data_IF_391219037655
#
_entry.id   IF_391219037655
#
_cell.length_a   1.000
_cell.length_b   1.000
_cell.length_c   1.000
_cell.angle_alpha   90.00
_cell.angle_beta   90.00
_cell.angle_gamma   90.00
#
_symmetry.space_group_name_H-M   'P 1'
#
loop_
_entity.id
_entity.type
_entity.pdbx_description
1 polymer ?
#
# COMPACT_ATOMS: atom_id res chain seq x y z
N UNK A 1 -4.22 -1.23 -12.63
CA UNK A 1 -2.84 -1.77 -13.45
C UNK A 1 -1.88 -2.33 -12.20
N UNK A 2 -0.88 -2.85 -12.93
CA UNK A 2 0.16 -3.68 -11.96
C UNK A 2 1.34 -3.05 -12.54
N UNK A 3 1.92 -2.75 -12.05
CA UNK A 3 3.61 -2.50 -12.10
C UNK A 3 4.76 -3.82 -11.33
N UNK A 4 5.73 -3.84 -12.01
CA UNK A 4 6.91 -4.59 -11.42
C UNK A 4 7.95 -4.17 -11.31
N UNK A 5 8.89 -4.68 -10.03
CA UNK A 5 9.99 -4.42 -9.99
C UNK A 5 10.75 -5.93 -9.83
N UNK A 6 12.03 -5.63 -10.33
CA UNK A 6 13.08 -7.36 -9.53
C UNK A 6 14.75 -7.01 -9.74
N UNK A 7 14.86 -7.63 -8.98
CA UNK A 7 16.70 -7.97 -9.08
C UNK A 7 16.55 -9.46 -9.01
N UNK A 8 18.37 -9.92 -9.18
CA UNK A 8 18.67 -11.24 -8.95
C UNK A 8 17.38 -12.01 -8.51
N UNK A 9 17.13 -12.11 -6.89
CA UNK A 9 16.92 -12.53 -6.21
C UNK A 9 15.45 -12.44 -6.29
N UNK A 10 14.18 -11.29 -6.73
CA UNK A 10 12.82 -11.05 -6.01
C UNK A 10 12.36 -10.32 -7.09
N UNK A 11 11.00 -10.99 -7.82
CA UNK A 11 9.89 -10.44 -8.80
C UNK A 11 8.73 -9.70 -8.00
N UNK A 12 8.80 -8.40 -8.06
CA UNK A 12 7.66 -7.91 -6.65
C UNK A 12 6.69 -7.18 -7.76
N UNK A 13 5.40 -7.77 -8.10
CA UNK A 13 4.39 -6.88 -8.49
C UNK A 13 3.50 -6.15 -7.66
N UNK A 14 3.15 -5.14 -8.01
CA UNK A 14 2.65 -4.19 -6.98
C UNK A 14 1.41 -3.57 -7.67
N UNK A 15 0.28 -3.14 -7.38
CA UNK A 15 -1.46 -3.06 -8.01
C UNK A 15 -1.05 -1.55 -7.95
N UNK A 16 -1.22 -0.52 -8.53
CA UNK A 16 -2.09 0.69 -8.63
C UNK A 16 -3.29 0.77 -7.85
N UNK A 17 -4.17 -0.27 -7.69
CA UNK A 17 -4.82 0.05 -6.74
C UNK A 17 -4.85 -0.15 -5.25
N UNK A 18 -4.91 1.01 -4.41
CA UNK A 18 -4.20 0.86 -3.04
C UNK A 18 -2.84 0.70 -2.63
N UNK A 19 -2.06 0.87 -3.91
CA UNK A 19 -0.52 0.91 -3.81
C UNK A 19 0.00 -0.23 -3.29
N UNK A 20 -0.70 -1.76 -3.44
CA UNK A 20 -0.48 -3.03 -2.80
C UNK A 20 0.59 -3.89 -3.60
N UNK A 21 1.30 -4.63 -2.71
CA UNK A 21 2.42 -5.54 -3.28
C UNK A 21 1.26 -6.25 -3.15
N UNK A 22 0.98 -7.41 -4.48
CA UNK A 22 0.56 -8.61 -4.83
C UNK A 22 0.84 -9.99 -5.12
N UNK A 23 2.19 -9.43 -5.33
CA UNK A 23 3.29 -10.97 -5.48
C UNK A 23 4.67 -10.53 -5.10
N UNK A 24 4.87 -11.29 -4.35
CA UNK A 24 6.64 -11.68 -4.49
C UNK A 24 7.49 -13.26 -5.09
N UNK A 25 7.70 -12.88 -5.89
CA UNK A 25 8.01 -14.07 -6.21
C UNK A 25 9.64 -14.68 -6.22
N UNK A 26 10.19 -15.75 -5.73
CA UNK A 26 11.57 -15.80 -5.87
C UNK A 26 12.33 -16.17 -7.30
N UNK A 27 13.30 -16.47 -7.12
CA UNK A 27 14.27 -16.80 -8.84
C UNK A 27 13.51 -18.15 -9.07
N UNK A 28 13.23 -19.33 -8.17
CA UNK A 28 12.34 -20.23 -8.72
C UNK A 28 10.78 -19.83 -9.57
N UNK A 29 10.40 -18.89 -9.39
CA UNK A 29 9.21 -18.90 -9.63
C UNK A 29 8.29 -19.14 -8.68
N UNK A 30 8.37 -19.45 -7.80
CA UNK A 30 7.62 -19.45 -6.24
C UNK A 30 6.92 -18.64 -5.46
N UNK A 31 5.91 -18.16 -5.21
CA UNK A 31 5.14 -17.14 -4.82
C UNK A 31 5.25 -17.12 -3.37
N UNK A 32 5.47 -15.89 -2.08
CA UNK A 32 6.16 -15.98 -1.30
C UNK A 32 5.31 -15.31 -0.68
N UNK A 33 4.18 -14.47 -0.98
CA UNK A 33 3.30 -13.97 0.00
C UNK A 33 1.76 -14.40 -0.38
N UNK A 34 0.96 -14.43 0.87
CA UNK A 34 -0.49 -14.91 0.48
C UNK A 34 -1.04 -13.85 -0.68
N UNK A 35 -2.30 -14.46 -1.35
CA UNK A 35 -2.78 -14.75 -2.69
C UNK A 35 -3.97 -14.49 -2.57
N UNK A 36 -4.49 -13.96 -1.64
CA UNK A 36 -5.73 -13.12 -1.10
C UNK A 36 -7.02 -14.43 -1.73
N UNK A 37 -6.86 -15.04 -1.17
CA UNK A 37 -8.36 -16.23 -1.21
C UNK A 37 -9.18 -15.40 -0.40
N UNK A 38 -10.41 -15.06 -1.07
CA UNK A 38 -11.73 -14.62 -0.78
C UNK A 38 -12.55 -15.61 0.53
N UNK A 39 -12.39 -17.01 0.10
CA UNK A 39 -12.87 -17.77 1.56
C UNK A 39 -12.37 -17.64 2.25
N UNK A 40 -11.42 -16.83 2.89
CA UNK A 40 -10.31 -16.53 4.09
C UNK A 40 -9.74 -15.53 4.18
N UNK A 41 -9.30 -14.45 3.46
CA UNK A 41 -8.90 -13.40 3.29
C UNK A 41 -8.59 -12.75 1.85
N UNK A 42 -9.33 -11.75 1.09
CA UNK A 42 -9.67 -11.24 0.03
C UNK A 42 -8.33 -10.55 -0.39
N UNK A 43 -7.50 -9.96 0.51
CA UNK A 43 -6.01 -8.67 0.69
C UNK A 43 -5.14 -9.50 0.50
N UNK A 44 -3.97 -8.98 0.21
CA UNK A 44 -2.38 -9.50 0.49
C UNK A 44 -1.86 -8.19 1.22
N UNK A 45 -1.90 -7.21 1.23
CA UNK A 45 -0.32 -6.05 1.90
C UNK A 45 -1.38 -4.73 1.54
N UNK A 46 -2.50 -4.49 2.63
CA UNK A 46 -2.99 -3.43 2.15
C UNK A 46 -2.21 -2.38 2.67
N UNK A 47 -2.22 -0.80 2.46
CA UNK A 47 -1.71 0.00 3.10
C UNK A 47 -2.72 0.68 4.14
N UNK A 48 -2.13 0.86 5.32
CA UNK A 48 -3.03 1.53 6.23
C UNK A 48 -2.97 2.89 6.38
N UNK A 49 -4.11 3.39 6.00
CA UNK A 49 -3.75 5.10 6.27
C UNK A 49 -5.26 6.07 5.90
N UNK A 50 -6.15 6.95 6.54
CA UNK A 50 -4.90 7.84 7.38
C UNK A 50 -4.62 7.35 8.88
N UNK A 51 -5.75 6.21 9.51
CA UNK A 51 -5.68 5.60 10.70
C UNK A 51 -5.39 3.95 10.92
N UNK A 52 -4.74 3.22 11.84
CA UNK A 52 -5.00 2.14 11.59
C UNK A 52 -5.80 1.61 12.58
N UNK A 53 -6.83 0.50 12.44
CA UNK A 53 -8.07 -0.16 13.00
C UNK A 53 -9.13 0.65 12.89
N UNK A 54 -10.26 0.08 13.73
CA UNK A 54 -11.18 1.09 13.15
C UNK A 54 -11.41 2.38 14.62
N UNK A 55 -12.45 2.95 14.00
CA UNK A 55 -12.41 4.70 14.27
C UNK A 55 -14.16 4.09 15.55
N UNK A 56 -13.98 5.30 16.72
CA UNK A 56 -15.37 4.64 17.47
C UNK A 56 -16.19 4.72 16.26
N UNK A 57 -17.43 4.32 16.77
CA UNK A 57 -18.58 4.78 15.83
C UNK A 57 -18.21 4.58 14.16
N UNK A 58 -17.07 4.01 13.52
CA UNK A 58 -17.39 4.23 12.36
C UNK A 58 -16.96 5.49 11.55
N UNK A 59 -16.81 6.27 12.22
CA UNK A 59 -16.83 8.09 12.04
C UNK A 59 -15.45 8.88 12.31
N UNK A 60 -14.81 9.46 11.89
CA UNK A 60 -14.42 10.67 11.71
C UNK A 60 -14.74 11.62 12.33
N UNK A 61 -14.94 12.59 13.12
CA UNK A 61 -15.44 13.71 13.55
C UNK A 61 -14.67 15.07 13.66
N UNK A 62 -14.98 16.05 12.74
CA UNK A 62 -14.14 16.88 12.62
C UNK A 62 -15.08 18.63 12.52
N UNK A 63 -14.92 19.00 13.75
CA UNK A 63 -15.46 20.50 13.31
C UNK A 63 -17.18 20.04 13.41
N UNK A 64 -17.65 19.67 14.10
CA UNK A 64 -19.26 18.99 14.35
C UNK A 64 -19.66 18.31 13.21
N UNK A 65 -18.41 18.15 12.41
CA UNK A 65 -19.23 17.50 10.85
C UNK A 65 -18.76 15.50 11.14
N UNK A 66 -19.31 14.80 10.23
CA UNK A 66 -19.19 13.31 10.43
C UNK A 66 -18.73 12.96 9.40
N UNK A 67 -18.12 12.33 9.16
CA UNK A 67 -17.11 11.87 8.15
C UNK A 67 -16.58 10.09 8.20
N UNK A 68 -17.04 9.20 7.27
CA UNK A 68 -17.36 7.91 6.87
C UNK A 68 -16.27 7.36 7.16
N UNK A 69 -15.67 6.49 8.24
CA UNK A 69 -14.81 6.09 8.40
C UNK A 69 -14.53 4.56 8.31
N UNK A 70 -13.09 4.00 7.56
CA UNK A 70 -13.53 2.51 6.79
C UNK A 70 -12.46 1.58 8.19
N UNK A 71 -12.42 0.56 8.18
CA UNK A 71 -11.18 -0.25 8.65
C UNK A 71 -9.92 0.27 8.13
N UNK A 72 -8.83 0.17 9.07
CA UNK A 72 -7.63 0.76 8.60
C UNK A 72 -7.62 2.15 7.18
N UNK A 73 -8.25 2.78 7.64
CA UNK A 73 -8.53 4.00 6.39
C UNK A 73 -9.20 3.76 5.10
N UNK A 74 -8.58 4.28 4.12
CA UNK A 74 -9.21 4.48 2.88
C UNK A 74 -8.40 4.48 1.51
N UNK A 75 -7.11 4.32 1.88
CA UNK A 75 -6.00 4.61 0.68
C UNK A 75 -5.97 3.21 0.18
N UNK A 76 -6.27 1.95 0.50
CA UNK A 76 -6.27 1.08 0.41
C UNK A 76 -7.19 0.31 -1.09
N UNK A 77 -8.11 1.19 -1.04
CA UNK A 77 -9.29 0.95 -1.79
C UNK A 77 -9.55 2.08 -3.04
N UNK A 78 -8.19 3.12 -3.16
CA UNK A 78 -7.89 4.39 -3.86
C UNK A 78 -6.62 3.46 -5.18
N UNK A 79 -7.30 4.11 -6.50
CA UNK A 79 -6.47 4.29 -7.55
C UNK A 79 -5.27 5.23 -7.33
N UNK A 80 -3.80 4.69 -7.27
CA UNK A 80 -2.85 5.50 -7.30
C UNK A 80 -2.08 5.93 -8.33
N UNK A 81 -1.21 6.80 -8.64
CA UNK A 81 -0.71 7.11 -9.57
C UNK A 81 0.57 6.44 -9.55
N UNK A 82 1.13 5.95 -10.64
CA UNK A 82 2.47 5.14 -10.78
C UNK A 82 3.55 6.19 -11.31
N UNK A 83 3.87 7.32 -10.70
CA UNK A 83 5.00 8.45 -10.77
C UNK A 83 6.40 7.95 -11.43
N UNK A 84 7.06 6.72 -10.65
CA UNK A 84 7.65 6.21 -10.92
C UNK A 84 8.25 4.70 -11.47
N UNK A 85 8.84 3.95 -11.97
CA UNK A 85 9.31 2.46 -11.60
C UNK A 85 11.21 2.61 -12.83
N UNK A 86 11.68 2.61 -11.90
CA UNK A 86 13.84 1.93 -12.51
C UNK A 86 14.20 1.00 -12.87
N UNK A 87 12.64 -0.11 -12.69
CA UNK A 87 13.04 -1.70 -12.65
C UNK A 87 13.64 -2.41 -11.09
N UNK A 88 14.05 -1.57 -10.22
CA UNK A 88 14.40 -1.99 -8.69
C UNK A 88 13.51 -0.77 -8.04
N UNK A 89 12.87 0.16 -8.44
CA UNK A 89 12.38 0.35 -7.51
C UNK A 89 11.36 1.12 -7.89
N UNK A 90 10.14 1.59 -7.25
CA UNK A 90 8.62 1.88 -7.93
C UNK A 90 7.81 3.01 -6.91
N UNK A 91 7.78 4.36 -7.17
CA UNK A 91 7.20 5.00 -6.73
C UNK A 91 5.93 5.32 -7.20
N UNK A 92 4.49 4.82 -5.95
CA UNK A 92 2.94 5.56 -6.07
C UNK A 92 2.87 6.77 -5.17
N UNK A 93 1.73 7.24 -5.81
CA UNK A 93 0.98 8.58 -5.26
C UNK A 93 -0.56 8.51 -4.99
N UNK A 94 -0.84 8.76 -4.20
CA UNK A 94 -2.25 9.81 -4.05
C UNK A 94 -2.18 10.75 -3.17
N UNK A 95 -3.19 11.90 -4.06
CA UNK A 95 -3.62 12.90 -3.40
C UNK A 95 -5.10 13.26 -3.11
N UNK A 96 -5.27 13.67 -2.15
CA UNK A 96 -6.60 13.93 -1.66
C UNK A 96 -7.12 14.85 -2.97
N UNK A 97 -8.30 15.06 -2.99
CA UNK A 97 -9.16 15.26 -3.83
C UNK A 97 -10.50 15.82 -3.53
N UNK A 98 -11.32 16.05 -3.88
CA UNK A 98 -12.72 16.61 -3.94
C UNK A 98 -13.75 15.56 -2.74
N UNK A 99 -13.68 14.37 -3.43
CA UNK A 99 -14.21 13.28 -3.11
C UNK A 99 -13.95 12.89 -1.68
N UNK A 100 -12.68 12.65 -1.46
CA UNK A 100 -12.05 11.92 -0.07
C UNK A 100 -12.21 13.31 0.63
N UNK A 101 -12.26 14.48 0.50
CA UNK A 101 -12.12 15.37 1.64
C UNK A 101 -13.84 15.93 1.90
N UNK A 102 -14.24 15.56 1.20
CA UNK A 102 -15.90 15.99 1.48
C UNK A 102 -16.14 14.53 2.29
N UNK A 103 -15.79 13.49 2.13
CA UNK A 103 -16.19 12.20 2.65
C UNK A 103 -15.47 11.25 3.36
N UNK A 104 -14.47 11.78 3.35
CA UNK A 104 -13.57 10.61 4.46
C UNK A 104 -12.61 11.20 5.16
N UNK A 105 -11.64 12.36 4.75
CA UNK A 105 -11.06 13.00 5.69
C UNK A 105 -10.31 14.22 5.09
N UNK A 106 -11.09 15.25 5.71
CA UNK A 106 -11.36 16.98 5.34
C UNK A 106 -9.59 17.68 5.19
N UNK A 107 -8.68 16.88 4.95
CA UNK A 107 -7.41 17.85 4.92
C UNK A 107 -6.97 17.41 3.27
N UNK A 108 -6.30 18.29 2.96
CA UNK A 108 -5.13 17.98 2.03
C UNK A 108 -4.11 17.20 2.48
N UNK A 109 -4.07 15.74 1.63
CA UNK A 109 -2.40 15.53 1.74
C UNK A 109 -1.54 14.56 0.79
N UNK A 110 -0.67 14.39 0.42
CA UNK A 110 -0.28 13.22 -0.42
C UNK A 110 0.32 12.34 0.29
N UNK A 111 0.17 11.00 -0.32
CA UNK A 111 0.44 9.73 0.42
C UNK A 111 1.09 9.67 -0.70
N UNK A 112 2.77 9.01 -0.40
CA UNK A 112 3.31 8.15 -1.48
C UNK A 112 4.17 7.10 -0.89
N UNK A 113 3.83 6.12 -1.50
CA UNK A 113 4.57 4.82 -1.27
C UNK A 113 5.94 4.64 -1.98
N UNK A 114 6.62 4.26 -1.66
CA UNK A 114 7.89 4.30 -2.18
C UNK A 114 8.67 2.60 -1.95
N UNK A 115 8.37 1.89 -2.78
CA UNK A 115 8.69 0.06 -2.98
C UNK A 115 10.73 0.05 -3.63
N UNK A 116 11.31 -0.80 -2.65
CA UNK A 116 12.54 -0.53 -3.36
C UNK A 116 13.32 -1.94 -3.23
N UNK A 117 13.38 -2.28 -4.22
CA UNK A 117 14.75 -3.37 -3.48
C UNK A 117 15.88 -3.70 -3.41
N UNK A 118 16.51 -4.19 -2.10
CA UNK A 118 17.48 -4.24 -1.71
C UNK A 118 18.74 -5.04 -2.71
N UNK A 119 19.86 -5.49 -3.15
CA UNK A 119 21.00 -6.01 -3.95
C UNK A 119 21.05 -7.35 -2.90
N UNK A 120 21.01 -7.04 -1.38
CA UNK A 120 21.30 -8.06 -0.57
C UNK A 120 20.22 -8.86 -0.51
N UNK A 121 20.52 -10.46 -0.12
CA UNK A 121 19.73 -11.48 0.39
C UNK A 121 20.01 -11.24 2.14
N UNK A 122 18.85 -11.25 2.62
CA UNK A 122 18.71 -11.05 3.86
C UNK A 122 19.73 -12.19 4.77
N UNK A 123 20.20 -12.10 5.94
CA UNK A 123 20.93 -13.03 6.23
C UNK A 123 19.96 -14.40 7.22
N UNK A 124 20.31 -15.44 6.36
CA UNK A 124 19.56 -16.21 6.82
C UNK A 124 18.89 -16.44 8.44
N UNK A 125 17.43 -16.41 8.00
CA UNK A 125 16.89 -16.15 9.52
C UNK A 125 16.42 -15.14 9.79
N UNK A 126 16.24 -14.04 9.20
CA UNK A 126 15.47 -12.67 9.62
C UNK A 126 14.67 -12.84 8.52
N UNK A 127 13.50 -12.33 8.93
CA UNK A 127 12.33 -12.29 8.00
C UNK A 127 12.64 -10.60 7.27
N UNK A 128 12.58 -10.79 5.44
CA UNK A 128 12.56 -9.67 5.25
C UNK A 128 11.67 -8.52 5.89
N UNK A 129 12.95 -7.47 6.18
CA UNK A 129 12.63 -6.44 6.98
C UNK A 129 11.71 -5.36 5.38
N UNK A 130 10.43 -5.12 5.70
CA UNK A 130 9.01 -4.34 4.75
C UNK A 130 9.60 -3.35 4.76
N UNK A 131 10.12 -2.57 3.92
CA UNK A 131 11.04 -1.41 3.16
C UNK A 131 10.19 -0.70 4.19
N UNK A 132 10.80 0.72 4.64
CA UNK A 132 10.04 1.13 5.41
C UNK A 132 9.36 2.45 4.07
N UNK A 133 8.12 2.36 5.06
CA UNK A 133 7.15 3.22 4.27
C UNK A 133 7.77 4.34 4.93
N UNK A 134 8.24 5.51 4.05
CA UNK A 134 8.19 7.00 4.37
C UNK A 134 6.68 7.71 3.90
N UNK A 135 5.86 7.81 5.02
CA UNK A 135 5.04 8.96 4.91
C UNK A 135 5.55 10.64 4.66
N UNK A 136 5.59 11.35 3.27
CA UNK A 136 6.01 12.88 3.68
C UNK A 136 4.83 13.09 3.56
N UNK A 137 5.04 14.80 4.93
CA UNK A 137 3.56 15.38 5.00
C UNK A 137 3.93 16.22 3.69
#
# INVERSE_FOLDING_TARGET
MQTTISNEFLTVTIDTHGAEVVSVKNSKGEELIWQADPAIWDRHSPVLFPWAGRLANGELIHNGKHYSGGQHGFIRDLEHILKQNNGISAQLMFRADEETKTLRFPFDFEFTSVFTLDGHLPPQGRAPRQGGRRIAR
#
